data_IF_779551060460
#
_entry.id   IF_779551060460
#
_cell.length_a   1.000
_cell.length_b   1.000
_cell.length_c   1.000
_cell.angle_alpha   90.00
_cell.angle_beta   90.00
_cell.angle_gamma   90.00
#
_symmetry.space_group_name_H-M   'P 1'
#
loop_
_entity.id
_entity.type
_entity.pdbx_description
1 polymer ?
#
# COMPACT_ATOMS: atom_id res chain seq x y z
N UNK A 1 39.36 -12.12 9.82
CA UNK A 1 38.84 -10.56 10.45
C UNK A 1 37.35 -10.89 10.48
N UNK A 2 36.65 -11.27 11.53
CA UNK A 2 35.51 -10.80 11.94
C UNK A 2 34.89 -9.37 11.31
N UNK A 3 33.72 -8.86 10.55
CA UNK A 3 33.40 -8.16 10.46
C UNK A 3 32.32 -7.41 10.94
N UNK A 4 32.52 -6.30 11.85
CA UNK A 4 31.57 -5.83 13.03
C UNK A 4 30.58 -5.85 12.27
N UNK A 5 28.85 -6.50 13.19
CA UNK A 5 27.97 -6.41 12.59
C UNK A 5 27.72 -4.95 12.38
N UNK A 6 27.22 -4.30 11.31
CA UNK A 6 26.55 -3.23 11.11
C UNK A 6 25.28 -2.89 11.66
N UNK A 7 25.09 -1.93 12.66
CA UNK A 7 24.43 -1.79 13.58
C UNK A 7 23.17 -1.03 12.50
N UNK A 8 21.92 -2.07 12.84
CA UNK A 8 20.72 -1.50 11.91
C UNK A 8 19.74 -0.74 12.82
N UNK A 9 18.93 -0.19 12.08
CA UNK A 9 18.19 1.08 12.73
C UNK A 9 17.11 0.48 12.09
N UNK A 10 15.83 0.20 13.62
CA UNK A 10 14.95 -0.41 13.24
C UNK A 10 13.66 -0.11 13.12
N UNK A 11 12.59 0.54 12.30
CA UNK A 11 11.38 1.12 12.57
C UNK A 11 10.54 0.36 12.92
N UNK A 12 9.97 0.30 14.01
CA UNK A 12 8.36 -0.20 15.12
C UNK A 12 7.47 0.44 14.98
N UNK A 13 5.95 0.09 14.19
CA UNK A 13 4.79 0.81 13.99
C UNK A 13 3.74 -0.55 14.14
N UNK A 14 2.74 -0.20 14.81
CA UNK A 14 1.95 -1.15 15.16
C UNK A 14 0.43 -0.51 14.96
N UNK A 15 -0.71 -1.24 14.97
CA UNK A 15 -1.69 -0.97 14.53
C UNK A 15 -2.42 0.10 15.83
N UNK A 16 -2.94 1.17 15.53
CA UNK A 16 -3.45 1.93 16.78
C UNK A 16 -4.50 1.16 17.13
N UNK A 17 -4.33 1.63 18.86
CA UNK A 17 -5.19 0.51 19.14
C UNK A 17 -4.93 -1.35 19.95
N UNK A 18 -4.01 -1.42 18.94
CA UNK A 18 -3.38 -2.97 18.99
C UNK A 18 -3.06 -3.28 20.83
N UNK A 19 -3.64 -3.55 21.67
CA UNK A 19 -3.14 -3.86 23.31
C UNK A 19 -2.29 -4.89 23.34
N UNK A 20 -2.81 -5.87 22.37
CA UNK A 20 -2.38 -7.17 22.10
C UNK A 20 -0.70 -7.20 21.87
N UNK A 21 -0.63 -6.24 21.06
CA UNK A 21 0.86 -5.57 20.74
C UNK A 21 1.82 -5.66 21.99
N UNK A 22 1.10 -5.04 22.69
CA UNK A 22 1.79 -4.41 23.77
C UNK A 22 3.19 -5.30 24.44
N UNK A 23 3.02 -6.71 24.91
CA UNK A 23 4.24 -7.67 25.06
C UNK A 23 5.39 -7.69 23.83
N UNK A 24 4.66 -8.24 22.77
CA UNK A 24 5.37 -8.15 21.72
C UNK A 24 6.45 -7.40 21.40
N UNK A 25 5.72 -5.93 21.48
CA UNK A 25 6.93 -4.84 21.25
C UNK A 25 7.92 -4.52 22.13
N UNK A 26 7.58 -4.72 23.58
CA UNK A 26 8.84 -5.07 24.58
C UNK A 26 9.57 -6.41 24.25
N UNK A 27 9.37 -7.14 24.08
CA UNK A 27 10.24 -8.54 23.26
C UNK A 27 10.62 -7.93 21.89
N UNK A 28 10.20 -7.21 20.86
CA UNK A 28 10.77 -6.53 20.10
C UNK A 28 12.08 -5.66 20.76
N UNK A 29 11.48 -4.84 21.38
CA UNK A 29 12.91 -4.04 21.66
C UNK A 29 13.82 -4.59 22.37
N UNK A 30 13.63 -5.64 23.42
CA UNK A 30 14.61 -6.20 23.96
C UNK A 30 15.44 -7.36 22.96
N UNK A 31 15.15 -7.86 21.74
CA UNK A 31 15.30 -8.44 21.24
C UNK A 31 16.47 -8.26 19.86
N UNK A 32 16.00 -7.20 19.40
CA UNK A 32 16.76 -6.00 18.74
C UNK A 32 18.11 -5.34 19.51
N UNK A 33 17.83 -5.21 20.54
CA UNK A 33 19.14 -4.40 21.21
C UNK A 33 20.09 -5.03 21.88
N UNK A 34 19.57 -6.72 22.74
CA UNK A 34 20.75 -8.11 22.51
C UNK A 34 21.21 -8.14 21.94
N UNK A 35 21.05 -7.90 20.29
CA UNK A 35 22.16 -8.02 18.94
C UNK A 35 22.71 -7.14 18.04
N UNK A 36 22.70 -5.65 19.34
CA UNK A 36 23.30 -4.15 18.77
C UNK A 36 22.43 -3.69 17.85
N UNK A 37 21.15 -3.99 17.44
CA UNK A 37 20.42 -3.09 16.44
C UNK A 37 19.86 -2.21 17.14
N UNK A 38 19.03 -0.94 16.66
CA UNK A 38 18.31 0.27 16.93
C UNK A 38 17.08 0.17 17.06
N UNK A 39 16.24 -0.08 17.97
CA UNK A 39 14.67 0.27 17.62
C UNK A 39 14.17 1.47 17.79
N UNK A 40 13.47 2.04 16.68
CA UNK A 40 13.16 3.10 17.20
C UNK A 40 11.14 2.83 16.41
N UNK A 41 10.50 3.65 17.47
CA UNK A 41 9.29 3.40 17.85
C UNK A 41 8.60 4.61 17.26
N UNK A 42 7.25 4.50 16.55
CA UNK A 42 6.63 5.29 15.83
C UNK A 42 5.78 5.69 17.11
N UNK A 43 5.19 6.82 16.85
CA UNK A 43 4.69 7.61 17.89
C UNK A 43 3.64 7.15 18.86
N UNK A 44 2.31 6.72 18.13
CA UNK A 44 1.29 6.13 18.67
C UNK A 44 1.56 4.64 18.79
N UNK A 45 2.98 3.90 18.51
CA UNK A 45 2.96 2.54 18.80
C UNK A 45 3.49 2.64 20.13
N UNK A 46 4.65 3.89 20.83
CA UNK A 46 4.83 4.02 22.02
C UNK A 46 4.26 4.12 22.26
N UNK A 47 3.02 4.76 22.68
CA UNK A 47 2.35 5.29 23.32
C UNK A 47 1.39 3.64 23.68
N UNK A 48 1.55 2.81 23.35
CA UNK A 48 1.06 1.18 23.63
C UNK A 48 1.45 0.88 24.54
N UNK A 49 3.09 1.26 24.94
CA UNK A 49 4.23 0.42 25.54
C UNK A 49 4.52 1.41 26.91
N UNK A 50 4.72 0.84 27.97
CA UNK A 50 5.40 1.33 29.17
C UNK A 50 6.34 2.52 28.51
N UNK A 51 6.19 3.54 29.44
CA UNK A 51 7.17 4.58 29.69
C UNK A 51 8.81 4.21 30.42
N UNK A 52 9.78 4.18 28.83
CA UNK A 52 11.17 3.42 29.19
C UNK A 52 11.80 4.94 28.72
N UNK A 53 13.13 5.76 29.54
CA UNK A 53 14.18 6.56 29.09
C UNK A 53 14.93 6.55 28.52
N UNK A 54 15.03 6.83 27.39
CA UNK A 54 16.30 6.37 26.24
C UNK A 54 15.40 5.95 25.26
N UNK A 55 14.10 5.42 24.92
CA UNK A 55 13.50 5.16 23.81
C UNK A 55 13.46 5.91 23.01
N UNK A 56 13.85 5.69 21.32
CA UNK A 56 13.91 7.01 20.60
C UNK A 56 12.43 6.04 19.93
N UNK A 57 11.62 7.98 20.09
CA UNK A 57 10.14 7.42 19.43
C UNK A 57 10.27 8.48 18.27
N UNK A 58 9.91 8.51 17.31
CA UNK A 58 9.35 9.56 16.16
C UNK A 58 8.16 9.68 15.07
N UNK A 59 7.86 10.68 14.92
CA UNK A 59 6.18 10.28 13.71
C UNK A 59 6.30 9.42 12.52
N UNK A 60 5.77 9.29 12.00
CA UNK A 60 5.83 8.17 11.13
C UNK A 60 6.49 8.66 9.76
N UNK A 61 6.45 9.73 9.58
CA UNK A 61 7.17 10.62 8.07
C UNK A 61 8.95 10.60 8.59
N UNK A 62 9.04 10.63 9.76
CA UNK A 62 10.48 11.07 10.22
C UNK A 62 11.30 9.62 10.83
N UNK A 63 10.54 8.72 11.20
CA UNK A 63 10.65 7.76 11.41
C UNK A 63 11.09 6.60 9.98
N UNK A 64 10.35 6.50 9.05
CA UNK A 64 10.52 6.31 7.63
C UNK A 64 11.67 6.60 6.97
N UNK A 65 12.10 8.06 7.27
CA UNK A 65 13.07 8.48 6.87
C UNK A 65 14.29 8.01 7.20
N UNK A 66 14.60 7.80 8.62
CA UNK A 66 15.89 7.35 9.56
C UNK A 66 16.02 6.22 9.94
N UNK A 67 15.27 4.79 9.72
CA UNK A 67 15.76 3.79 9.44
C UNK A 67 16.58 2.71 8.44
N UNK A 68 16.33 1.65 8.65
CA UNK A 68 16.71 1.37 7.37
C UNK A 68 15.98 0.03 7.17
N UNK A 69 14.98 -0.12 8.10
CA UNK A 69 14.06 -1.88 8.29
C UNK A 69 12.49 -0.83 9.13
N UNK A 70 11.68 -1.24 8.43
CA UNK A 70 9.96 -1.21 8.68
C UNK A 70 9.59 -2.36 9.16
N UNK A 71 9.56 -2.48 10.56
CA UNK A 71 8.39 -3.57 10.86
C UNK A 71 7.30 -3.32 11.09
N UNK A 72 6.05 -3.80 10.61
CA UNK A 72 4.46 -3.47 10.70
C UNK A 72 4.15 -4.37 11.63
N UNK A 73 3.42 -3.99 12.61
CA UNK A 73 2.67 -4.94 13.45
C UNK A 73 0.78 -4.92 13.12
N UNK A 74 0.72 -5.25 12.43
CA UNK A 74 -0.61 -5.25 12.19
C UNK A 74 -2.00 -5.90 11.18
N UNK A 75 -2.38 -5.46 10.66
CA UNK A 75 -2.84 -5.77 9.08
C UNK A 75 -2.66 -4.92 7.94
N UNK A 76 -2.82 -5.24 6.65
CA UNK A 76 -2.38 -4.12 5.33
C UNK A 76 -3.41 -2.70 5.32
N UNK A 77 -4.12 -2.63 6.43
CA UNK A 77 -4.41 -0.90 6.38
C UNK A 77 -3.06 -0.20 6.94
N UNK A 78 -2.60 -0.59 8.26
CA UNK A 78 -1.36 -0.13 8.38
C UNK A 78 -0.09 -0.32 8.04
N UNK A 79 0.13 -1.04 6.97
CA UNK A 79 1.16 -1.28 6.09
C UNK A 79 1.18 -0.25 5.27
N UNK A 80 -0.67 -0.31 4.43
CA UNK A 80 -0.51 0.61 3.33
C UNK A 80 -0.47 2.23 3.91
N UNK A 81 -0.70 2.19 5.01
CA UNK A 81 -0.47 3.90 5.97
C UNK A 81 1.69 3.99 5.94
N UNK A 82 2.34 2.82 5.98
CA UNK A 82 3.89 3.21 6.19
C UNK A 82 4.77 3.05 4.80
N UNK A 83 3.63 2.73 3.75
CA UNK A 83 3.78 2.17 2.23
C UNK A 83 3.48 3.71 2.08
N UNK A 84 2.41 4.67 1.86
CA UNK A 84 2.63 5.75 1.62
C UNK A 84 3.28 6.54 2.09
N UNK A 85 4.01 7.09 3.67
CA UNK A 85 4.98 7.48 4.24
C UNK A 85 6.21 7.59 3.26
N UNK A 86 6.63 5.84 3.03
CA UNK A 86 7.71 5.87 2.22
C UNK A 86 7.84 6.01 1.50
N UNK A 87 6.53 5.84 0.46
CA UNK A 87 6.28 6.53 -1.08
C UNK A 87 6.79 8.18 -0.91
N UNK A 88 5.88 8.28 -0.31
CA UNK A 88 6.39 10.22 0.13
C UNK A 88 7.46 10.81 0.60
N UNK A 89 7.95 10.19 1.28
CA UNK A 89 9.28 10.70 1.79
C UNK A 89 10.22 10.19 0.76
N UNK A 90 10.04 9.66 -0.12
CA UNK A 90 11.07 8.96 -1.66
C UNK A 90 12.48 8.42 -1.26
N UNK A 91 12.35 7.90 0.18
CA UNK A 91 13.23 6.74 0.65
C UNK A 91 13.03 5.42 0.23
N UNK A 92 14.45 4.60 0.53
CA UNK A 92 14.64 2.93 -0.34
C UNK A 92 14.10 1.86 0.72
N UNK A 93 13.34 2.09 1.81
CA UNK A 93 13.12 1.48 3.07
C UNK A 93 12.78 0.27 2.93
N UNK A 94 13.35 -0.91 3.02
CA UNK A 94 12.06 -1.89 3.08
C UNK A 94 11.15 -2.12 4.27
N UNK A 95 10.13 -3.12 4.05
CA UNK A 95 8.54 -3.21 5.04
C UNK A 95 9.19 -4.72 5.34
N UNK A 96 8.62 -4.96 6.77
CA UNK A 96 8.22 -6.46 7.14
C UNK A 96 6.65 -6.37 7.46
N UNK A 97 6.34 -6.82 6.98
CA UNK A 97 4.58 -6.94 7.70
C UNK A 97 4.16 -7.98 8.37
N UNK A 98 3.72 -7.92 9.27
CA UNK A 98 3.84 -8.86 10.88
C UNK A 98 1.76 -8.87 10.71
N UNK A 99 1.12 -9.85 10.85
CA UNK A 99 -0.20 -9.87 11.04
C UNK A 99 -0.48 -10.49 12.02
N UNK A 100 -1.65 -9.38 12.81
CA UNK A 100 -2.14 -10.03 14.49
C UNK A 100 -3.11 -10.85 14.35
N UNK A 101 -4.01 -11.14 13.04
CA UNK A 101 -5.33 -11.27 13.09
C UNK A 101 -5.56 -12.30 11.54
N UNK A 102 -6.29 -12.15 10.70
CA UNK A 102 -6.27 -12.91 9.57
C UNK A 102 -5.63 -12.41 8.95
N UNK A 103 -5.00 -13.61 8.00
CA UNK A 103 -3.98 -13.11 7.29
C UNK A 103 -3.97 -12.65 6.16
N UNK A 104 -3.63 -11.09 5.74
CA UNK A 104 -3.64 -10.28 5.06
C UNK A 104 -3.14 -10.42 3.58
N UNK A 105 -3.08 -9.83 2.28
CA UNK A 105 -2.84 -9.86 1.45
C UNK A 105 -0.77 -9.31 1.06
N UNK A 106 -0.77 -8.32 2.13
CA UNK A 106 0.01 -7.26 2.51
C UNK A 106 0.85 -7.66 3.48
N UNK A 107 0.44 -7.97 4.94
CA UNK A 107 1.00 -8.76 6.12
C UNK A 107 1.09 -10.14 6.21
N UNK A 108 2.04 -11.05 5.36
CA UNK A 108 2.51 -12.04 4.94
C UNK A 108 2.81 -13.16 5.75
N UNK A 109 3.63 -12.23 6.65
CA UNK A 109 4.23 -13.13 8.34
C UNK A 109 3.43 -13.10 9.47
N UNK A 110 3.50 -13.87 9.92
CA UNK A 110 2.70 -14.50 11.43
C UNK A 110 3.66 -13.78 12.48
N UNK A 111 2.78 -13.94 13.55
CA UNK A 111 3.69 -13.76 14.94
C UNK A 111 4.91 -15.05 15.26
N UNK A 112 4.24 -15.88 14.83
CA UNK A 112 5.37 -17.11 15.04
C UNK A 112 7.04 -16.81 13.97
N UNK A 113 6.36 -16.18 13.24
CA UNK A 113 7.38 -16.39 12.09
C UNK A 113 7.85 -14.50 11.76
N UNK A 114 7.98 -13.77 13.08
CA UNK A 114 8.33 -12.47 13.27
C UNK A 114 10.05 -12.56 13.47
N UNK A 115 10.22 -13.58 14.26
CA UNK A 115 11.80 -13.41 14.66
C UNK A 115 12.69 -14.06 13.65
N UNK A 116 12.34 -15.13 12.84
CA UNK A 116 13.32 -15.31 11.63
C UNK A 116 13.01 -15.07 10.38
N UNK A 117 12.12 -14.29 10.71
CA UNK A 117 11.75 -12.92 9.56
C UNK A 117 12.44 -12.06 9.70
N UNK A 118 12.46 -11.44 10.68
CA UNK A 118 13.63 -10.34 11.01
C UNK A 118 15.07 -10.93 11.13
N UNK A 119 15.37 -11.86 11.75
CA UNK A 119 16.84 -12.77 11.78
C UNK A 119 17.28 -12.53 10.30
N UNK A 120 16.44 -13.22 9.29
CA UNK A 120 16.69 -12.78 7.50
C UNK A 120 16.41 -11.81 7.23
N UNK A 121 16.03 -10.80 7.36
CA UNK A 121 15.95 -9.35 6.50
C UNK A 121 16.85 -8.61 7.44
N UNK A 122 17.84 -8.62 8.88
CA UNK A 122 19.21 -8.19 9.30
C UNK A 122 20.27 -8.63 8.86
N UNK A 123 20.09 -10.15 8.74
CA UNK A 123 21.30 -10.88 8.05
C UNK A 123 21.28 -10.48 6.52
N UNK A 124 20.50 -9.60 5.30
CA UNK A 124 20.48 -9.76 3.93
C UNK A 124 19.52 -11.24 3.53
N UNK A 125 19.29 -11.84 4.35
CA UNK A 125 18.75 -13.01 3.43
C UNK A 125 17.16 -13.08 3.29
N UNK A 126 16.20 -11.74 3.57
CA UNK A 126 15.50 -11.97 3.16
C UNK A 126 14.89 -11.88 1.89
N UNK A 127 14.02 -12.37 1.18
CA UNK A 127 13.22 -12.17 -0.21
C UNK A 127 12.85 -10.69 -0.26
N UNK A 128 13.15 -9.81 -1.30
CA UNK A 128 12.42 -8.75 -1.00
C UNK A 128 11.73 -9.04 -2.61
N UNK A 129 10.26 -8.20 -2.56
CA UNK A 129 9.13 -8.22 -3.50
C UNK A 129 9.42 -6.81 -3.67
N UNK A 130 9.63 -6.21 -4.66
CA UNK A 130 9.03 -4.52 -5.43
C UNK A 130 7.87 -4.84 -5.96
N UNK A 131 6.95 -3.80 -5.07
CA UNK A 131 5.63 -3.60 -5.72
C UNK A 131 5.59 -2.22 -6.11
N UNK A 132 4.44 -1.87 -7.14
CA UNK A 132 4.49 -1.28 -7.73
C UNK A 132 3.54 0.10 -7.33
N UNK A 133 3.20 1.79 -7.33
CA UNK A 133 2.53 2.07 -6.71
C UNK A 133 2.11 3.11 -7.97
N UNK A 134 0.44 3.75 -7.51
CA UNK A 134 0.39 4.96 -8.29
C UNK A 134 0.46 6.39 -7.77
N UNK A 135 0.67 7.32 -8.44
CA UNK A 135 0.99 8.69 -8.16
C UNK A 135 -0.32 9.30 -9.11
N UNK A 136 -0.85 10.04 -8.22
CA UNK A 136 -2.12 10.56 -8.56
C UNK A 136 -2.59 12.41 -8.45
N UNK A 137 -2.51 13.17 -9.31
CA UNK A 137 -2.27 14.28 -9.06
C UNK A 137 -3.61 14.86 -10.01
N UNK A 138 -4.47 15.97 -8.91
CA UNK A 138 -5.54 16.31 -9.99
C UNK A 138 -5.28 17.65 -10.37
N UNK A 139 -5.49 18.09 -11.65
CA UNK A 139 -5.13 19.22 -12.20
C UNK A 139 -7.18 20.37 -12.20
N UNK A 140 -6.65 21.51 -11.04
CA UNK A 140 -7.77 21.97 -11.42
C UNK A 140 -7.90 23.56 -11.41
N UNK A 141 -8.78 23.82 -12.88
CA UNK A 141 -8.32 25.02 -13.14
C UNK A 141 -7.22 25.47 -13.52
N UNK A 142 -6.57 24.30 -14.05
CA UNK A 142 -4.74 24.33 -14.59
C UNK A 142 -3.78 24.30 -13.83
N UNK A 143 -4.49 23.95 -12.14
CA UNK A 143 -3.17 24.26 -11.40
C UNK A 143 -3.05 22.59 -10.86
N UNK A 144 -1.52 22.34 -10.61
CA UNK A 144 -1.87 20.64 -10.12
C UNK A 144 -2.15 21.01 -8.27
N UNK A 145 -2.92 20.27 -7.61
CA UNK A 145 -3.34 19.86 -6.41
C UNK A 145 -2.40 19.09 -5.80
N UNK A 146 -1.90 19.08 -4.91
CA UNK A 146 -0.94 17.76 -4.18
C UNK A 146 -0.71 16.70 -4.78
N UNK A 147 0.14 15.67 -4.80
CA UNK A 147 0.27 14.49 -5.51
C UNK A 147 -0.42 13.33 -3.94
N UNK A 148 -0.91 12.54 -4.80
CA UNK A 148 -0.60 11.42 -3.26
C UNK A 148 -0.61 10.14 -3.90
N UNK A 149 0.07 9.25 -3.46
CA UNK A 149 0.38 7.72 -3.45
C UNK A 149 -0.68 7.01 -3.21
N UNK A 150 -0.66 5.21 -4.24
CA UNK A 150 -1.61 4.60 -3.50
C UNK A 150 -0.61 3.54 -4.11
N UNK A 151 -0.43 2.11 -3.36
CA UNK A 151 -0.17 0.85 -3.23
C UNK A 151 -1.23 0.11 -3.90
N UNK A 152 -2.48 0.37 -3.83
CA UNK A 152 -3.48 -0.73 -4.19
C UNK A 152 -4.03 0.42 -5.00
N UNK A 153 -5.49 0.93 -4.85
CA UNK A 153 -5.72 2.29 -5.89
C UNK A 153 -5.92 3.15 -5.73
N UNK A 154 -6.26 4.29 -6.67
CA UNK A 154 -6.76 5.31 -6.60
C UNK A 154 -8.40 5.16 -7.21
N UNK A 155 -9.37 5.93 -6.34
CA UNK A 155 -11.03 5.08 -6.37
C UNK A 155 -11.62 6.72 -6.72
N UNK A 156 -12.04 6.93 -7.91
CA UNK A 156 -13.06 7.90 -7.92
C UNK A 156 -14.87 7.61 -7.86
N UNK A 157 -15.29 7.96 -7.02
CA UNK A 157 -16.87 7.92 -7.00
C UNK A 157 -17.48 8.80 -6.06
N UNK A 158 -19.19 8.46 -6.83
CA UNK A 158 -20.12 9.15 -6.08
C UNK A 158 -20.10 9.24 -4.23
N UNK A 159 -20.83 10.03 -4.00
CA UNK A 159 -21.44 10.14 -2.47
C UNK A 159 -22.65 9.10 -2.68
N UNK A 160 -22.84 8.58 -1.42
CA UNK A 160 -23.69 7.51 -1.19
C UNK A 160 -24.91 7.81 -1.49
N UNK A 161 -25.54 8.90 -1.71
CA UNK A 161 -27.02 9.37 -1.76
C UNK A 161 -27.31 9.91 -3.52
N UNK A 162 -25.58 9.95 -4.21
CA UNK A 162 -25.70 10.63 -5.21
C UNK A 162 -26.05 9.89 -7.31
N UNK A 163 -26.63 10.73 -7.80
CA UNK A 163 -26.74 9.92 -8.84
C UNK A 163 -25.64 9.36 -9.32
N UNK A 164 -25.44 8.10 -10.61
CA UNK A 164 -24.80 7.87 -11.13
C UNK A 164 -23.54 9.02 -11.73
N UNK A 165 -22.35 8.56 -11.95
CA UNK A 165 -21.18 9.67 -12.26
C UNK A 165 -21.10 9.22 -13.79
N UNK A 166 -21.34 9.97 -14.28
CA UNK A 166 -20.09 10.01 -15.86
C UNK A 166 -19.01 10.38 -16.10
N UNK A 167 -17.98 9.53 -16.53
CA UNK A 167 -16.10 9.46 -15.97
C UNK A 167 -16.00 9.11 -17.74
N UNK A 168 -15.08 10.63 -17.96
CA UNK A 168 -14.54 10.10 -18.83
C UNK A 168 -13.11 9.94 -19.10
N UNK A 169 -12.60 8.50 -19.45
CA UNK A 169 -11.39 8.19 -19.67
C UNK A 169 -10.16 8.36 -20.74
N UNK A 170 -9.70 8.74 -20.67
CA UNK A 170 -7.99 8.66 -21.76
C UNK A 170 -7.04 7.58 -20.93
N UNK A 171 -6.14 7.50 -21.72
CA UNK A 171 -5.02 6.66 -21.28
C UNK A 171 -4.07 7.49 -22.43
N UNK A 172 -2.98 8.01 -22.21
CA UNK A 172 -1.91 8.64 -22.93
C UNK A 172 -2.86 9.90 -23.50
N UNK A 173 -2.68 9.93 -25.04
CA UNK A 173 -3.52 11.07 -25.69
C UNK A 173 -5.13 10.59 -26.20
N UNK A 174 -5.15 9.01 -26.13
CA UNK A 174 -6.36 8.45 -26.83
C UNK A 174 -7.56 8.10 -25.80
N UNK A 175 -8.67 8.67 -26.23
CA UNK A 175 -9.72 8.64 -25.29
C UNK A 175 -10.55 6.89 -25.57
N UNK A 176 -10.52 6.56 -24.27
CA UNK A 176 -10.79 4.78 -24.13
C UNK A 176 -12.44 4.86 -23.76
N UNK A 177 -12.95 5.61 -22.87
CA UNK A 177 -14.82 5.56 -23.27
C UNK A 177 -14.76 6.13 -22.11
N UNK A 178 -16.25 6.30 -22.14
CA UNK A 178 -17.41 6.76 -21.15
C UNK A 178 -18.08 5.89 -19.90
N UNK A 179 -17.38 6.01 -18.42
CA UNK A 179 -17.99 4.97 -17.82
C UNK A 179 -19.10 6.09 -16.86
N UNK A 180 -20.52 5.28 -17.53
CA UNK A 180 -21.67 5.60 -16.00
C UNK A 180 -21.82 4.42 -15.55
N UNK A 181 -21.13 4.99 -14.02
CA UNK A 181 -21.01 3.55 -13.21
C UNK A 181 -21.36 4.42 -11.82
N UNK A 182 -21.09 4.15 -11.23
CA UNK A 182 -21.26 4.29 -9.28
C UNK A 182 -19.93 4.97 -9.12
N UNK A 183 -18.43 4.86 -9.92
CA UNK A 183 -17.10 5.16 -9.68
C UNK A 183 -16.72 4.41 -10.76
N UNK A 184 -15.17 4.42 -10.40
CA UNK A 184 -14.07 3.93 -10.97
C UNK A 184 -12.56 3.14 -9.83
N UNK A 185 -12.38 2.52 -10.50
CA UNK A 185 -11.28 2.14 -9.89
C UNK A 185 -10.34 2.02 -10.28
N UNK A 186 -9.27 2.35 -10.30
CA UNK A 186 -7.67 2.07 -10.71
C UNK A 186 -6.48 1.86 -10.25
N UNK A 187 -6.08 0.57 -10.07
CA UNK A 187 -5.32 -0.43 -9.22
C UNK A 187 -3.98 -0.65 -9.90
N UNK A 188 -3.30 -0.92 -8.82
CA UNK A 188 -1.89 -1.90 -9.45
C UNK A 188 -2.14 -3.25 -8.70
N UNK A 189 -1.76 -4.13 -9.30
CA UNK A 189 -1.70 -5.20 -9.48
C UNK A 189 -1.63 -5.82 -7.90
N UNK A 190 -1.24 -5.06 -7.14
CA UNK A 190 -1.09 -5.26 -5.71
C UNK A 190 -2.73 -4.87 -5.35
N UNK A 191 -3.23 -3.89 -5.58
CA UNK A 191 -4.76 -3.43 -5.43
C UNK A 191 -5.68 -4.73 -5.91
N UNK A 192 -5.14 -5.57 -7.32
CA UNK A 192 -6.18 -6.08 -8.07
C UNK A 192 -6.73 -7.28 -6.92
N UNK A 193 -6.56 -7.45 -5.57
CA UNK A 193 -6.97 -7.89 -4.71
C UNK A 193 -7.57 -7.44 -3.60
N UNK A 194 -7.91 -5.88 -3.71
CA UNK A 194 -8.48 -4.94 -2.67
C UNK A 194 -9.95 -4.57 -3.60
N UNK A 195 -10.20 -3.66 -3.47
CA UNK A 195 -11.41 -3.14 -4.07
C UNK A 195 -11.97 -3.45 -5.41
N UNK A 196 -10.68 -3.69 -5.85
CA UNK A 196 -10.53 -4.24 -7.58
C UNK A 196 -11.49 -5.51 -7.43
N UNK A 197 -11.00 -6.56 -6.72
CA UNK A 197 -11.64 -7.71 -6.76
C UNK A 197 -13.20 -7.62 -6.30
N UNK A 198 -13.47 -6.96 -5.33
CA UNK A 198 -15.15 -6.47 -4.96
C UNK A 198 -16.35 -5.93 -6.10
N UNK A 199 -15.16 -5.04 -7.02
CA UNK A 199 -15.57 -4.37 -8.03
C UNK A 199 -16.06 -5.21 -9.56
N UNK A 200 -15.41 -6.84 -9.46
CA UNK A 200 -15.19 -7.67 -10.38
C UNK A 200 -14.07 -7.57 -11.38
N UNK A 201 -13.06 -6.65 -10.83
CA UNK A 201 -11.77 -6.63 -11.94
C UNK A 201 -10.81 -7.96 -11.71
N UNK A 202 -10.26 -8.02 -12.67
CA UNK A 202 -9.31 -9.03 -12.59
C UNK A 202 -8.12 -9.46 -11.32
N UNK A 203 -8.11 -10.31 -11.28
CA UNK A 203 -6.81 -10.84 -10.45
C UNK A 203 -5.62 -10.56 -11.32
N UNK A 204 -4.58 -10.06 -10.53
CA UNK A 204 -2.92 -9.74 -11.33
C UNK A 204 -2.01 -10.07 -10.32
N UNK A 205 -0.88 -10.59 -11.05
CA UNK A 205 0.29 -11.10 -9.85
C UNK A 205 1.00 -9.48 -9.63
N UNK A 206 1.58 -9.32 -8.73
CA UNK A 206 1.81 -8.55 -8.43
C UNK A 206 3.33 -7.96 -8.84
N UNK A 207 4.17 -8.66 -9.98
CA UNK A 207 5.26 -9.43 -10.32
C UNK A 207 5.00 -8.20 -11.62
N UNK A 208 3.62 -8.47 -12.24
CA UNK A 208 3.28 -8.01 -13.80
C UNK A 208 3.13 -6.42 -13.54
N UNK A 209 3.83 -5.52 -14.64
CA UNK A 209 4.13 -4.29 -14.68
C UNK A 209 2.68 -3.33 -15.45
N UNK A 210 1.44 -3.47 -14.74
CA UNK A 210 0.40 -3.38 -15.14
C UNK A 210 -0.79 -2.24 -14.00
N UNK A 211 -1.89 -1.53 -14.98
CA UNK A 211 -2.67 -0.87 -14.67
C UNK A 211 -3.89 -1.25 -14.90
N UNK A 212 -4.62 -1.42 -13.44
CA UNK A 212 -6.16 -2.45 -13.59
C UNK A 212 -7.14 -1.19 -13.47
N UNK A 213 -8.09 -0.70 -14.70
CA UNK A 213 -9.28 0.13 -14.65
C UNK A 213 -10.30 -0.96 -14.64
N UNK A 214 -11.16 -0.43 -13.21
CA UNK A 214 -12.42 -1.24 -13.56
C UNK A 214 -13.45 -0.26 -12.67
N UNK A 215 -14.63 -0.56 -13.39
CA UNK A 215 -15.98 0.53 -13.09
C UNK A 215 -16.44 -0.21 -12.25
N UNK A 216 -17.04 1.15 -11.14
CA UNK A 216 -18.08 0.16 -10.35
C UNK A 216 -19.58 0.38 -10.45
N UNK A 217 -19.88 -0.99 -10.74
CA UNK A 217 -21.50 -0.94 -10.98
C UNK A 217 -21.95 -0.44 -11.92
N UNK A 218 -21.02 -0.60 -13.27
CA UNK A 218 -21.29 0.16 -14.50
C UNK A 218 -23.03 -0.22 -15.22
N UNK A 219 -23.44 0.77 -15.05
CA UNK A 219 -25.14 0.67 -15.93
C UNK A 219 -24.55 0.26 -17.47
N UNK A 220 -23.69 0.20 -17.77
CA UNK A 220 -23.19 -0.48 -19.64
C UNK A 220 -22.85 -1.78 -19.06
N UNK A 221 -23.68 -2.67 -20.50
CA UNK A 221 -22.96 -4.04 -20.36
C UNK A 221 -21.49 -4.12 -21.09
N UNK A 222 -21.49 -2.77 -22.27
CA UNK A 222 -20.03 -2.95 -22.55
C UNK A 222 -18.67 -2.13 -21.70
N UNK A 223 -18.70 -1.69 -20.72
CA UNK A 223 -17.78 -1.38 -19.85
C UNK A 223 -17.60 -2.54 -18.78
N UNK A 224 -16.36 -3.08 -19.35
CA UNK A 224 -15.28 -3.83 -18.66
C UNK A 224 -14.23 -3.67 -17.81
N UNK A 225 -13.98 -4.11 -16.85
CA UNK A 225 -12.10 -4.10 -16.79
C UNK A 225 -11.71 -4.36 -17.72
N UNK A 226 -10.22 -3.43 -17.47
CA UNK A 226 -9.16 -3.54 -18.71
C UNK A 226 -7.99 -3.07 -17.63
N UNK A 227 -7.02 -4.20 -18.23
CA UNK A 227 -5.46 -4.09 -17.83
C UNK A 227 -4.50 -3.19 -19.11
N UNK A 228 -3.83 -2.28 -18.47
CA UNK A 228 -3.03 -1.33 -19.41
C UNK A 228 -1.78 -1.70 -18.78
N UNK A 229 -0.66 -1.31 -19.87
CA UNK A 229 0.78 -1.11 -19.24
C UNK A 229 0.63 0.01 -18.22
N UNK A 230 1.95 -0.42 -17.25
CA UNK A 230 2.34 0.32 -16.33
C UNK A 230 2.81 1.87 -16.61
N UNK A 231 3.28 2.04 -18.06
CA UNK A 231 4.16 2.90 -18.52
C UNK A 231 3.05 4.14 -18.58
N UNK A 232 1.31 3.55 -18.87
CA UNK A 232 0.42 5.00 -19.46
C UNK A 232 0.26 5.84 -18.15
N UNK A 233 -0.30 6.63 -18.91
CA UNK A 233 -1.29 7.75 -18.21
C UNK A 233 -2.28 7.67 -17.91
N UNK A 234 -3.36 7.99 -16.93
CA UNK A 234 -4.67 7.59 -17.16
C UNK A 234 -5.10 9.24 -16.60
N UNK A 235 -5.99 9.50 -17.63
CA UNK A 235 -6.63 10.04 -16.94
C UNK A 235 -8.38 10.12 -16.67
N UNK A 236 -8.72 10.99 -15.85
CA UNK A 236 -10.19 10.54 -15.55
C UNK A 236 -10.68 12.22 -15.25
N UNK A 237 -11.53 12.50 -16.12
CA UNK A 237 -12.15 13.67 -15.71
C UNK A 237 -14.06 13.65 -15.73
N UNK A 238 -14.09 13.52 -14.18
CA UNK A 238 -15.78 13.81 -14.04
C UNK A 238 -16.25 14.70 -15.22
N UNK A 239 -17.54 14.25 -15.76
CA UNK A 239 -18.53 15.19 -16.32
C UNK A 239 -19.78 15.63 -15.26
N UNK A 240 -19.68 16.67 -14.17
CA UNK A 240 -20.40 16.94 -13.29
C UNK A 240 -21.22 18.05 -13.67
N UNK A 241 -22.76 17.46 -13.21
CA UNK A 241 -23.52 18.55 -12.94
C UNK A 241 -23.32 19.28 -11.89
N UNK A 242 -24.45 20.89 -11.21
CA UNK A 242 -24.41 21.64 -10.32
C UNK A 242 -24.25 20.60 -8.85
N UNK A 243 -25.26 19.82 -9.06
CA UNK A 243 -25.58 18.76 -7.29
C UNK A 243 -24.71 17.70 -7.72
N UNK A 244 -23.90 17.32 -8.19
CA UNK A 244 -22.74 15.71 -8.39
C UNK A 244 -21.70 16.08 -7.35
N UNK A 245 -21.95 15.24 -6.18
CA UNK A 245 -21.09 15.08 -5.33
C UNK A 245 -19.83 13.58 -5.77
N UNK A 246 -18.54 14.14 -6.21
CA UNK A 246 -17.71 12.80 -6.76
C UNK A 246 -16.56 13.07 -5.81
N UNK A 247 -15.67 11.71 -5.29
CA UNK A 247 -14.49 12.25 -4.69
C UNK A 247 -13.78 11.38 -5.31
N UNK A 248 -12.03 11.72 -5.06
CA UNK A 248 -11.30 11.07 -4.98
C UNK A 248 -10.61 10.28 -3.63
N UNK A 249 -10.32 8.94 -3.90
CA UNK A 249 -9.54 8.43 -2.75
C UNK A 249 -8.16 7.43 -3.23
N UNK A 250 -7.42 7.48 -1.77
CA UNK A 250 -6.33 6.93 -2.49
C UNK A 250 -5.87 5.51 -1.49
N UNK A 251 -5.99 4.35 -1.50
CA UNK A 251 -5.93 3.42 -0.72
C UNK A 251 -6.89 3.16 0.49
N UNK A 252 -8.41 4.07 0.03
CA UNK A 252 -9.52 4.27 1.21
C UNK A 252 -8.83 5.02 2.65
N UNK A 253 -7.72 5.22 2.58
CA UNK A 253 -7.03 6.56 3.98
C UNK A 253 -7.20 7.76 3.64
N UNK A 254 -7.32 8.29 2.81
CA UNK A 254 -7.20 9.87 2.00
C UNK A 254 -8.32 9.92 1.31
N UNK A 255 -8.57 11.13 0.81
CA UNK A 255 -9.16 11.45 -0.34
C UNK A 255 -9.87 12.84 -0.06
N UNK A 256 -10.63 13.69 -1.31
CA UNK A 256 -11.17 14.63 -0.88
C UNK A 256 -12.11 14.94 -2.20
N UNK A 257 -13.25 15.72 -2.35
CA UNK A 257 -14.20 16.23 -3.11
C UNK A 257 -13.29 17.14 -4.65
N UNK A 258 -13.79 15.93 -5.67
CA UNK A 258 -13.64 16.69 -6.81
C UNK A 258 -14.85 18.29 -6.95
N UNK A 259 -14.24 19.14 -7.70
CA UNK A 259 -14.99 20.15 -8.55
C UNK A 259 -15.34 19.82 -10.29
N UNK A 260 -16.47 20.59 -10.50
CA UNK A 260 -16.49 20.63 -12.07
C UNK A 260 -15.19 21.40 -13.04
N UNK A 261 -14.94 20.43 -13.92
CA UNK A 261 -13.67 20.88 -14.64
C UNK A 261 -12.31 20.11 -14.07
N UNK A 262 -12.44 19.36 -12.88
CA UNK A 262 -11.11 18.42 -12.90
C UNK A 262 -10.74 17.71 -13.63
N UNK A 263 -9.38 16.88 -13.67
CA UNK A 263 -9.02 15.97 -14.43
C UNK A 263 -7.59 15.06 -13.22
N UNK A 264 -8.29 14.10 -13.10
CA UNK A 264 -7.15 13.15 -12.08
C UNK A 264 -6.39 12.40 -12.94
N UNK A 265 -5.18 13.16 -13.12
CA UNK A 265 -4.02 12.59 -13.80
C UNK A 265 -3.62 10.68 -12.96
N UNK A 266 -3.46 9.67 -13.30
CA UNK A 266 -3.18 8.48 -12.70
C UNK A 266 -1.81 8.14 -13.47
N UNK A 267 -0.68 7.67 -12.86
CA UNK A 267 0.54 7.01 -13.35
C UNK A 267 1.30 6.29 -12.43
N UNK A 268 1.77 5.38 -12.87
CA UNK A 268 2.97 4.71 -12.25
C UNK A 268 3.97 5.70 -11.25
N UNK A 269 4.63 5.86 -9.75
CA UNK A 269 5.12 6.27 -9.03
C UNK A 269 6.83 5.65 -10.07
N UNK A 270 7.49 7.07 -9.44
CA UNK A 270 8.84 6.42 -9.94
C UNK A 270 9.51 5.58 -9.67
N UNK A 271 9.21 5.03 -8.09
CA UNK A 271 9.60 4.35 -7.09
C UNK A 271 8.80 3.18 -6.82
N UNK A 272 9.47 1.98 -6.34
CA UNK A 272 8.51 0.77 -5.79
C UNK A 272 8.44 0.90 -4.39
N UNK A 273 7.86 0.16 -3.45
CA UNK A 273 7.92 0.26 -2.16
C UNK A 273 8.56 -1.70 -2.41
N UNK A 274 9.07 -1.84 -1.21
CA UNK A 274 10.01 -3.32 -1.09
C UNK A 274 9.65 -3.58 0.19
N UNK A 275 8.85 -4.93 -0.29
CA UNK A 275 8.20 -5.61 0.81
C UNK A 275 8.81 -6.56 1.51
N UNK A 276 8.90 -7.14 2.35
CA UNK A 276 10.02 -8.37 2.90
C UNK A 276 8.88 -10.07 3.01
N UNK A 277 9.35 -10.68 2.45
CA UNK A 277 8.41 -12.22 2.52
C UNK A 277 8.94 -12.80 3.91
N UNK A 278 8.33 -13.76 4.71
CA UNK A 278 8.60 -14.47 5.42
C UNK A 278 9.60 -15.42 5.04
N UNK A 279 10.28 -15.95 5.89
CA UNK A 279 11.91 -16.85 5.24
C UNK A 279 11.56 -18.47 5.08
N UNK A 280 10.02 -18.79 5.60
CA UNK A 280 9.13 -19.94 5.65
C UNK A 280 8.52 -19.84 4.48
N UNK A 281 8.09 -18.85 3.72
CA UNK A 281 7.59 -19.24 2.78
C UNK A 281 8.41 -19.36 1.13
N UNK A 282 9.31 -19.73 1.42
CA UNK A 282 10.27 -19.99 0.36
C UNK A 282 10.12 -21.71 0.11
N UNK A 283 9.16 -22.69 -0.80
CA UNK A 283 9.26 -23.77 -0.87
C UNK A 283 10.94 -24.22 -1.29
N UNK A 284 11.43 -25.52 -0.71
CA UNK A 284 12.28 -25.59 -1.17
C UNK A 284 13.23 -25.97 -2.84
N UNK A 285 14.36 -25.38 -3.14
CA UNK A 285 14.40 -25.69 -4.75
C UNK A 285 13.53 -26.72 -5.35
N UNK A 286 12.83 -26.65 -5.87
CA UNK A 286 12.21 -28.19 -6.72
C UNK A 286 11.01 -28.54 -6.15
N UNK A 287 9.81 -27.76 -5.42
CA UNK A 287 8.63 -28.24 -4.57
C UNK A 287 8.10 -26.95 -5.65
N UNK A 288 6.91 -27.03 -6.51
CA UNK A 288 6.10 -26.30 -7.21
C UNK A 288 5.97 -24.83 -6.85
N UNK A 289 6.13 -23.75 -7.52
CA UNK A 289 5.54 -22.16 -7.17
C UNK A 289 4.45 -22.42 -6.52
N UNK A 290 4.03 -21.78 -4.92
CA UNK A 290 2.84 -21.77 -4.55
C UNK A 290 2.69 -20.38 -4.76
N UNK A 291 1.88 -19.92 -5.85
CA UNK A 291 1.68 -18.62 -6.29
C UNK A 291 0.59 -17.85 -5.07
N UNK A 292 0.84 -17.00 -4.78
CA UNK A 292 -0.12 -15.95 -3.90
C UNK A 292 -1.72 -16.31 -4.30
N UNK A 293 -2.27 -16.69 -5.28
CA UNK A 293 -3.04 -17.37 -5.97
C UNK A 293 -3.90 -18.57 -5.37
N UNK A 294 -2.60 -19.02 -4.34
CA UNK A 294 -3.91 -20.42 -3.41
C UNK A 294 -4.82 -19.98 -2.68
N UNK A 295 -4.01 -18.64 -1.88
CA UNK A 295 -4.96 -18.08 -1.20
C UNK A 295 -5.96 -17.61 -1.58
N UNK A 296 -6.25 -17.11 -2.87
CA UNK A 296 -7.89 -16.44 -3.33
C UNK A 296 -8.80 -17.49 -3.53
N UNK A 297 -8.00 -18.90 -3.72
CA UNK A 297 -9.39 -19.56 -4.16
C UNK A 297 -9.52 -20.80 -3.06
N UNK A 298 -9.49 -20.21 -1.62
CA UNK A 298 -9.38 -20.64 -0.61
C UNK A 298 -10.85 -19.57 0.72
#
# INVERSE_FOLDING_TARGET
MSAVPKTTTVGIVAKSHLREATPHLSDIEAWLTARGHQPVFETATAALMSPRAGRKVADKPALVASVDLVVVLGGDGTLLSVADCVGAAGVDVPILGVNFGSLGFLTEATLPELYPSLEAALSGQARVEERLMLRATTMRAGVALPEHLALNDVVITKAARARMTDLSVSVGDEFVTRVKADGLIVATPTGSTAYNLAAGGPIVQPVVDAIVLTPIAPHMLTNRPIVIPASSLVRVQPMMAERDEIYVTFDGQAGYQLEAGDEVRIRCADRRVRLLRPSTMDPPIGSRCRPSLTALLR
#
